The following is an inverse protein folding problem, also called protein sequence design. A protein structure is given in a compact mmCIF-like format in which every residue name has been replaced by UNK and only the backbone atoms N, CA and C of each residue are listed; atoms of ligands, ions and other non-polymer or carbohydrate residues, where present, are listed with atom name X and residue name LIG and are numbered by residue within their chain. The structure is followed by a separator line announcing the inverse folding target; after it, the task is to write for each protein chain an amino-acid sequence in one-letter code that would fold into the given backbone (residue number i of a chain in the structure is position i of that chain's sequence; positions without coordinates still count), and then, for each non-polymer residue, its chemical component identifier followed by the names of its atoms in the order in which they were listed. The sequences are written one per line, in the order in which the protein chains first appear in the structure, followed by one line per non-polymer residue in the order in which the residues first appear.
data_IF_082824506132
#
_entry.id   IF_082824506132
#
_cell.length_a   1.000
_cell.length_b   1.000
_cell.length_c   1.000
_cell.angle_alpha   90.00
_cell.angle_beta   90.00
_cell.angle_gamma   90.00
#
_symmetry.space_group_name_H-M   'P 1'
#
loop_
_entity.id
_entity.type
_entity.pdbx_description
1 polymer ?
#
# COMPACT_ATOMS: atom_id res chain seq x y z
N UNK A 1 -6.48 14.08 12.74
CA UNK A 1 -7.56 13.40 11.29
C UNK A 1 -8.08 14.85 11.64
N UNK A 2 -8.32 14.70 10.05
CA UNK A 2 -9.27 15.67 9.56
C UNK A 2 -10.42 15.95 9.89
N UNK A 3 -11.37 16.98 9.97
CA UNK A 3 -12.81 16.50 11.42
C UNK A 3 -13.34 16.14 10.21
N UNK A 4 -13.62 16.25 9.05
CA UNK A 4 -14.24 16.08 7.96
C UNK A 4 -13.69 14.40 7.41
N UNK A 5 -12.78 14.17 7.57
CA UNK A 5 -12.42 12.76 7.30
C UNK A 5 -12.84 11.78 8.62
N UNK A 6 -13.06 12.10 9.90
CA UNK A 6 -13.72 11.25 11.20
C UNK A 6 -14.92 11.02 10.17
N UNK A 7 -15.93 12.60 10.33
CA UNK A 7 -17.05 12.68 9.67
C UNK A 7 -17.52 11.13 8.55
N UNK A 8 -16.76 11.38 7.13
CA UNK A 8 -16.57 10.40 6.26
C UNK A 8 -16.62 8.66 6.50
N UNK A 9 -15.67 8.70 7.28
CA UNK A 9 -15.43 7.07 8.15
C UNK A 9 -16.46 6.87 9.00
N UNK A 10 -17.21 7.40 10.01
CA UNK A 10 -18.11 7.38 10.81
C UNK A 10 -19.71 7.02 9.83
N UNK A 11 -19.66 7.91 8.79
CA UNK A 11 -21.25 7.79 8.27
C UNK A 11 -20.96 6.59 7.29
N UNK A 12 -19.43 6.21 6.56
CA UNK A 12 -19.71 5.47 5.90
C UNK A 12 -19.68 3.35 6.89
N UNK A 13 -19.68 4.01 8.01
CA UNK A 13 -19.18 2.75 9.19
C UNK A 13 -20.19 2.40 9.23
N UNK A 14 -21.24 3.56 9.24
CA UNK A 14 -22.73 3.60 10.44
C UNK A 14 -23.94 3.12 9.00
N UNK A 15 -23.19 2.78 7.54
CA UNK A 15 -24.16 2.89 6.83
C UNK A 15 -25.20 4.21 6.50
N UNK A 16 -24.80 5.43 6.49
CA UNK A 16 -25.29 6.70 6.43
C UNK A 16 -24.58 7.51 5.09
N UNK A 17 -25.70 6.88 3.68
CA UNK A 17 -25.29 7.16 2.47
C UNK A 17 -25.10 8.71 2.39
N UNK A 18 -26.40 9.65 2.92
CA UNK A 18 -26.06 10.86 2.53
C UNK A 18 -25.05 11.40 3.51
N UNK A 19 -24.71 11.45 4.97
CA UNK A 19 -23.67 11.73 5.16
C UNK A 19 -22.91 11.70 5.07
N UNK A 20 -22.08 10.26 4.47
CA UNK A 20 -21.12 9.81 3.66
C UNK A 20 -20.57 11.09 2.48
N UNK A 21 -22.13 11.04 1.45
CA UNK A 21 -21.89 12.36 0.31
C UNK A 21 -21.55 13.56 0.23
N UNK A 22 -22.17 13.74 1.58
CA UNK A 22 -21.95 15.19 1.88
C UNK A 22 -20.71 15.07 2.36
N UNK A 23 -20.05 14.62 3.37
CA UNK A 23 -18.82 14.73 3.99
C UNK A 23 -17.81 14.23 2.62
N UNK A 24 -17.64 14.01 1.95
CA UNK A 24 -17.36 13.13 0.62
C UNK A 24 -17.04 14.73 -0.50
N UNK A 25 -18.24 15.32 -0.76
CA UNK A 25 -18.33 15.94 -1.47
C UNK A 25 -17.15 17.64 -0.95
N UNK A 26 -17.35 18.04 0.87
CA UNK A 26 -16.52 18.56 1.05
C UNK A 26 -15.02 18.42 1.21
N UNK A 27 -14.34 16.87 1.61
CA UNK A 27 -13.36 16.22 1.10
C UNK A 27 -12.48 16.72 -0.33
N UNK A 28 -13.58 16.75 -1.11
CA UNK A 28 -13.22 16.37 -2.63
C UNK A 28 -12.70 17.64 -2.87
N UNK A 29 -14.00 19.04 -2.24
CA UNK A 29 -13.92 20.64 -2.87
C UNK A 29 -12.92 20.77 -2.09
N UNK A 30 -12.01 20.77 -1.08
CA UNK A 30 -10.85 20.63 -0.38
C UNK A 30 -9.71 20.22 -0.81
N UNK A 31 -9.53 19.66 -2.20
CA UNK A 31 -8.41 19.61 -2.43
C UNK A 31 -7.17 18.93 -1.82
N UNK A 32 -7.58 18.05 -0.71
CA UNK A 32 -6.83 17.46 0.06
C UNK A 32 -6.14 15.83 -0.75
N UNK A 33 -5.16 15.90 -0.35
CA UNK A 33 -4.80 14.02 -0.51
C UNK A 33 -5.05 13.44 0.21
N UNK A 34 -6.36 12.26 -0.01
CA UNK A 34 -6.59 11.28 1.22
C UNK A 34 -5.90 10.02 0.32
N UNK A 35 -5.33 9.29 2.03
CA UNK A 35 -5.49 8.03 1.60
C UNK A 35 -6.32 7.05 2.26
N UNK A 36 -7.21 6.64 1.43
CA UNK A 36 -8.43 5.63 1.78
C UNK A 36 -8.39 4.80 1.88
N UNK A 37 -7.96 3.64 2.72
CA UNK A 37 -7.66 2.36 2.97
C UNK A 37 -9.26 1.47 3.50
N UNK A 38 -9.23 0.02 3.39
CA UNK A 38 -9.87 -0.86 3.53
C UNK A 38 -9.69 -0.94 5.22
N UNK A 39 -10.63 -1.51 5.82
CA UNK A 39 -10.19 -2.09 7.73
C UNK A 39 -8.93 -2.87 7.62
N UNK A 40 -7.79 -2.96 8.07
CA UNK A 40 -6.71 -4.10 8.58
C UNK A 40 -7.56 -5.12 9.50
N UNK A 41 -8.38 -5.10 10.06
CA UNK A 41 -9.38 -6.00 10.17
C UNK A 41 -9.65 -7.56 8.96
N UNK A 42 -9.77 -6.70 8.16
CA UNK A 42 -10.85 -7.50 7.19
C UNK A 42 -9.43 -8.52 6.78
N UNK A 43 -8.00 -8.30 6.69
CA UNK A 43 -7.37 -8.80 6.57
C UNK A 43 -6.82 -10.35 7.77
N UNK A 44 -6.10 -11.10 7.14
CA UNK A 44 -5.57 -11.72 8.61
C UNK A 44 -4.44 -11.23 9.06
N UNK A 45 -4.56 -11.30 10.61
CA UNK A 45 -3.43 -10.53 11.33
C UNK A 45 -2.17 -11.40 11.38
N UNK A 46 -1.35 -11.89 10.53
CA UNK A 46 -0.47 -12.60 10.31
C UNK A 46 0.67 -11.93 9.64
N UNK A 47 1.72 -12.42 9.65
CA UNK A 47 2.47 -12.14 8.23
C UNK A 47 2.64 -13.36 7.66
N UNK A 48 2.76 -12.99 6.37
CA UNK A 48 2.69 -13.91 5.28
C UNK A 48 4.59 -13.75 4.12
N UNK A 49 5.37 -15.04 4.02
CA UNK A 49 6.00 -15.62 2.65
C UNK A 49 5.52 -15.02 1.20
N UNK A 50 5.76 -14.03 0.50
CA UNK A 50 5.49 -14.15 -0.49
C UNK A 50 7.11 -14.25 -1.12
N UNK A 51 7.12 -15.24 -2.14
CA UNK A 51 7.72 -15.09 -3.17
C UNK A 51 7.53 -14.77 -4.52
N UNK A 52 9.16 -13.96 -4.63
CA UNK A 52 8.66 -12.72 -5.93
C UNK A 52 10.68 -13.57 -6.67
N UNK A 53 10.09 -13.79 -8.07
CA UNK A 53 10.71 -13.88 -9.25
C UNK A 53 11.29 -12.39 -9.56
N UNK A 54 12.47 -12.31 -9.18
CA UNK A 54 12.95 -11.06 -9.92
C UNK A 54 13.48 -11.50 -11.19
N UNK A 55 13.50 -10.13 -12.20
CA UNK A 55 13.61 -10.54 -13.53
C UNK A 55 14.53 -9.05 -13.94
N UNK A 56 15.69 -9.00 -14.74
CA UNK A 56 15.88 -7.79 -15.16
C UNK A 56 16.92 -8.28 -16.22
N UNK A 57 17.06 -7.13 -17.19
CA UNK A 57 17.74 -7.44 -18.93
C UNK A 57 18.95 -8.25 -18.24
N UNK A 58 19.92 -8.28 -17.40
CA UNK A 58 21.17 -8.76 -17.14
C UNK A 58 20.98 -10.04 -16.63
N UNK A 59 19.50 -10.72 -16.05
CA UNK A 59 20.02 -11.43 -15.00
C UNK A 59 18.79 -12.69 -15.38
N UNK A 60 19.67 -14.08 -15.08
CA UNK A 60 18.70 -14.98 -15.33
C UNK A 60 17.60 -15.12 -14.19
N UNK A 61 16.16 -15.64 -14.22
CA UNK A 61 14.75 -14.87 -12.43
C UNK A 61 15.89 -15.91 -11.81
N UNK A 62 15.70 -14.97 -11.17
CA UNK A 62 16.24 -15.32 -9.34
C UNK A 62 14.43 -15.13 -8.51
N UNK A 63 14.78 -15.83 -7.48
CA UNK A 63 13.47 -16.14 -6.41
C UNK A 63 13.96 -15.63 -5.03
N UNK A 64 13.31 -14.52 -4.50
CA UNK A 64 13.15 -14.14 -3.25
C UNK A 64 11.94 -13.92 -2.84
N UNK A 65 12.61 -14.12 -0.98
CA UNK A 65 11.53 -14.28 -0.07
C UNK A 65 11.44 -13.17 0.54
N UNK A 66 9.59 -12.69 0.69
CA UNK A 66 9.69 -10.71 1.29
C UNK A 66 8.55 -11.49 2.00
N UNK A 67 9.07 -11.14 3.08
CA UNK A 67 7.75 -11.26 4.39
C UNK A 67 7.23 -9.70 4.64
N UNK A 68 5.93 -10.20 4.51
CA UNK A 68 4.42 -8.98 4.22
C UNK A 68 3.51 -9.17 5.11
N UNK A 69 2.52 -8.15 5.28
CA UNK A 69 1.58 -8.29 5.87
C UNK A 69 0.35 -7.84 4.73
N UNK A 70 -0.46 -8.86 4.90
CA UNK A 70 -1.94 -8.35 3.34
C UNK A 70 -2.35 -7.48 3.54
N UNK A 71 -2.03 -6.21 4.20
CA UNK A 71 -2.95 -4.87 4.03
C UNK A 71 -1.88 -3.91 3.72
N UNK A 72 -0.68 -4.31 3.45
CA UNK A 72 0.92 -3.40 3.00
C UNK A 72 -0.11 -3.67 1.27
N UNK A 73 0.80 -1.74 1.48
CA UNK A 73 0.03 -1.18 -0.55
C UNK A 73 1.28 -1.51 -1.11
N UNK A 74 1.46 -1.56 -2.18
CA UNK A 74 2.70 -1.78 -3.28
C UNK A 74 3.39 -0.97 -2.52
N UNK A 75 3.12 0.57 -3.02
CA UNK A 75 4.35 1.67 -2.25
C UNK A 75 4.98 1.07 -1.17
N UNK A 76 4.05 0.65 -0.06
CA UNK A 76 5.03 0.20 1.36
C UNK A 76 5.76 -0.94 0.78
N UNK A 77 5.60 -1.51 0.36
CA UNK A 77 6.18 -3.24 -0.28
C UNK A 77 7.58 -3.01 -1.08
N UNK A 78 7.86 -1.37 -1.63
CA UNK A 78 8.38 -0.48 -2.65
C UNK A 78 9.38 -0.25 -1.65
N UNK A 79 8.92 0.46 -0.91
CA UNK A 79 10.04 1.05 0.29
C UNK A 79 10.25 0.05 1.58
N UNK A 80 9.72 -1.00 1.69
CA UNK A 80 10.58 -2.27 2.60
C UNK A 80 11.57 -2.65 1.25
N UNK A 81 11.47 -3.26 0.19
CA UNK A 81 12.30 -3.96 -0.87
C UNK A 81 13.62 -2.64 -0.99
N UNK A 82 13.38 -1.50 -0.94
CA UNK A 82 14.44 -0.80 -1.21
C UNK A 82 15.26 -0.24 -0.28
N UNK A 83 14.50 -0.72 0.91
CA UNK A 83 15.48 -0.29 2.45
C UNK A 83 15.85 -1.85 2.90
N UNK A 84 15.70 -3.05 2.50
CA UNK A 84 16.26 -3.75 3.24
C UNK A 84 17.64 -4.39 2.72
N UNK A 85 18.62 -5.04 3.42
CA UNK A 85 19.81 -5.49 2.89
C UNK A 85 19.62 -6.20 2.28
N UNK A 86 18.38 -7.47 1.78
CA UNK A 86 18.11 -8.27 0.67
C UNK A 86 18.91 -7.48 -0.35
N UNK A 87 18.79 -6.02 -0.88
CA UNK A 87 19.24 -5.26 -1.90
C UNK A 87 21.14 -5.26 -1.91
N UNK A 88 21.64 -5.62 -0.98
CA UNK A 88 22.86 -5.81 -1.14
C UNK A 88 23.71 -6.88 -1.49
N UNK A 89 22.61 -7.52 -1.47
CA UNK A 89 23.59 -8.72 -3.01
C UNK A 89 22.88 -9.18 -4.48
N UNK A 90 21.75 -7.81 -4.55
CA UNK A 90 21.14 -7.69 -6.03
C UNK A 90 20.70 -6.32 -6.06
N UNK A 91 22.02 -5.64 -5.92
CA UNK A 91 21.83 -3.91 -5.62
C UNK A 91 21.39 -3.13 -6.91
N UNK A 92 21.75 -3.98 -8.72
CA UNK A 92 21.56 -3.02 -9.55
C UNK A 92 19.90 -3.92 -10.38
N UNK A 93 19.66 -4.89 -9.88
CA UNK A 93 18.55 -5.43 -10.82
C UNK A 93 16.88 -4.99 -9.89
N UNK A 94 16.79 -4.72 -8.61
CA UNK A 94 15.73 -4.51 -8.10
C UNK A 94 15.28 -2.85 -8.17
N UNK A 95 16.30 -2.11 -8.09
CA UNK A 95 16.06 -0.74 -8.65
C UNK A 95 15.17 -0.18 -9.86
N UNK A 96 15.32 -1.22 -10.61
CA UNK A 96 15.06 -0.71 -12.22
C UNK A 96 13.59 -0.65 -12.27
N UNK A 97 13.20 -1.99 -11.66
CA UNK A 97 11.58 -2.04 -11.42
C UNK A 97 10.73 -1.43 -10.39
N UNK A 98 11.23 -0.75 -9.24
CA UNK A 98 10.80 0.39 -8.70
C UNK A 98 10.72 1.62 -9.46
N UNK A 99 11.26 2.17 -10.47
CA UNK A 99 10.76 3.30 -10.73
C UNK A 99 10.16 3.50 -12.36
N UNK A 100 10.12 2.28 -12.83
CA UNK A 100 9.59 2.09 -13.98
C UNK A 100 8.19 1.88 -14.29
N UNK A 101 6.83 2.44 -12.91
CA UNK A 101 6.09 2.44 -12.94
C UNK A 101 5.42 3.36 -11.86
#
# INVERSE_FOLDING_TARGET
MDEICQEFVRAVREGDCEGAKQAASRLAQSGARLCIKPDQNLYPNCKIILNVGVVDIATSASMVRVTVTPYMTIAQLKKEVSSSAAVEQYGNCLINVLESG
#
